data_IF_882308314504
#
_entry.id   IF_882308314504
#
_cell.length_a   1.000
_cell.length_b   1.000
_cell.length_c   1.000
_cell.angle_alpha   90.00
_cell.angle_beta   90.00
_cell.angle_gamma   90.00
#
_symmetry.space_group_name_H-M   'P 1'
#
loop_
_entity.id
_entity.type
_entity.pdbx_description
1 polymer ?
#
# COMPACT_ATOMS: atom_id res chain seq x y z
N UNK A 1 51.81 -23.16 38.63
CA UNK A 1 50.80 -21.91 38.81
C UNK A 1 50.70 -21.46 37.45
N UNK A 2 49.27 -21.28 37.33
CA UNK A 2 48.45 -21.41 36.02
C UNK A 2 47.32 -19.75 35.88
N UNK A 3 47.06 -19.67 35.36
CA UNK A 3 46.40 -18.49 34.80
C UNK A 3 46.76 -17.46 34.17
N UNK A 4 47.62 -16.73 32.94
CA UNK A 4 47.15 -16.13 32.51
C UNK A 4 47.05 -16.34 30.98
N UNK A 5 45.84 -16.82 30.47
CA UNK A 5 45.25 -16.88 29.35
C UNK A 5 43.75 -17.30 28.99
N UNK A 6 42.83 -16.33 29.74
CA UNK A 6 41.52 -16.17 29.14
C UNK A 6 40.22 -14.61 29.47
N UNK A 7 40.95 -13.63 28.72
CA UNK A 7 41.02 -12.64 28.58
C UNK A 7 39.77 -11.73 27.26
N UNK A 8 40.46 -12.74 26.48
CA UNK A 8 40.15 -11.53 25.39
C UNK A 8 39.57 -12.55 24.03
N UNK A 9 38.30 -13.00 24.45
CA UNK A 9 37.65 -14.01 23.19
C UNK A 9 35.69 -13.88 23.60
N UNK A 10 35.72 -12.42 23.82
CA UNK A 10 34.17 -12.67 24.36
C UNK A 10 33.49 -10.99 23.86
N UNK A 11 34.03 -10.47 22.29
CA UNK A 11 33.53 -9.47 21.83
C UNK A 11 32.76 -10.37 20.11
N UNK A 12 32.20 -11.50 20.11
CA UNK A 12 31.95 -12.24 19.00
C UNK A 12 30.68 -12.84 19.55
N UNK A 13 29.60 -12.18 19.82
CA UNK A 13 28.10 -12.63 19.42
C UNK A 13 26.96 -11.42 19.86
N UNK A 14 27.07 -10.37 19.13
CA UNK A 14 25.93 -9.51 18.81
C UNK A 14 26.13 -8.90 17.19
N UNK A 15 27.09 -8.65 16.29
CA UNK A 15 26.77 -8.74 15.34
C UNK A 15 25.26 -9.58 14.28
N UNK A 16 24.25 -9.44 15.25
CA UNK A 16 23.07 -9.41 14.69
C UNK A 16 23.05 -8.54 13.78
N UNK A 17 23.25 -8.83 12.37
CA UNK A 17 22.83 -7.75 11.27
C UNK A 17 21.68 -6.38 11.66
N UNK A 18 22.42 -5.15 11.29
CA UNK A 18 21.30 -4.07 11.50
C UNK A 18 20.49 -4.30 10.33
N UNK A 19 20.04 -5.22 9.79
CA UNK A 19 18.93 -5.14 8.68
C UNK A 19 18.07 -3.94 9.28
N UNK A 20 17.62 -3.27 8.50
CA UNK A 20 16.82 -1.47 9.70
C UNK A 20 15.33 -2.46 9.77
N UNK A 21 15.06 -1.89 11.07
CA UNK A 21 13.97 -3.03 11.94
C UNK A 21 12.70 -2.73 11.34
N UNK A 22 11.80 -3.45 11.09
CA UNK A 22 10.56 -2.89 10.19
C UNK A 22 9.92 -3.57 11.48
N UNK A 23 8.56 -2.88 10.56
CA UNK A 23 7.00 -3.35 11.37
C UNK A 23 6.88 -4.48 11.59
N UNK A 24 6.24 -5.18 12.44
CA UNK A 24 5.71 -6.91 12.43
C UNK A 24 4.60 -6.79 13.21
N UNK A 25 3.69 -7.95 12.93
CA UNK A 25 2.73 -8.02 14.01
C UNK A 25 3.10 -9.39 15.33
N UNK A 26 3.02 -9.16 16.57
CA UNK A 26 3.04 -10.67 16.92
C UNK A 26 1.97 -10.66 17.89
N UNK A 27 1.18 -11.73 17.77
CA UNK A 27 -0.05 -11.59 18.49
C UNK A 27 -1.06 -10.59 18.19
N UNK A 28 -1.58 -10.16 19.13
CA UNK A 28 -2.73 -8.75 18.67
C UNK A 28 -1.86 -7.30 18.78
N UNK A 29 -0.52 -7.26 18.41
CA UNK A 29 0.17 -6.06 19.00
C UNK A 29 0.68 -6.07 16.92
N UNK A 30 0.98 -4.17 16.99
CA UNK A 30 2.00 -4.09 16.26
C UNK A 30 3.45 -3.73 16.71
N UNK A 31 4.77 -4.33 16.27
CA UNK A 31 5.91 -4.11 17.33
C UNK A 31 6.89 -3.32 16.43
N UNK A 32 7.74 -2.45 16.81
CA UNK A 32 9.22 -1.82 16.06
C UNK A 32 9.86 -2.03 16.64
N UNK A 33 11.46 -2.53 16.23
CA UNK A 33 12.46 -2.44 17.06
C UNK A 33 12.02 -3.89 18.42
N UNK A 34 11.28 -4.69 18.35
CA UNK A 34 10.93 -5.12 19.62
C UNK A 34 10.14 -4.60 20.70
N UNK A 35 9.79 -3.38 20.19
CA UNK A 35 8.53 -2.48 20.83
C UNK A 35 7.26 -2.68 20.44
N UNK A 36 6.52 -2.64 21.52
CA UNK A 36 4.98 -1.87 20.95
C UNK A 36 4.59 -0.98 20.48
N UNK A 37 4.41 -0.81 19.34
CA UNK A 37 3.84 0.97 18.46
C UNK A 37 2.02 0.75 18.51
N UNK A 38 2.02 2.07 18.46
CA UNK A 38 0.55 2.53 17.77
C UNK A 38 1.17 3.54 17.19
N UNK A 39 0.11 2.97 16.10
CA UNK A 39 0.13 3.88 14.69
C UNK A 39 -0.37 4.82 14.84
N UNK A 40 0.11 6.20 14.59
CA UNK A 40 -0.55 7.93 14.93
C UNK A 40 -0.12 8.10 14.10
N UNK A 41 -1.56 9.27 13.76
CA UNK A 41 -1.46 9.86 12.25
C UNK A 41 -2.85 9.82 11.31
N UNK A 42 -2.16 10.22 9.94
CA UNK A 42 -3.54 10.27 9.09
C UNK A 42 -3.34 10.16 7.84
N UNK A 43 -4.63 10.55 6.58
CA UNK A 43 -4.45 10.28 5.43
C UNK A 43 -4.01 11.43 4.34
N UNK A 44 -2.83 11.43 4.07
CA UNK A 44 -2.23 12.47 2.78
C UNK A 44 -3.57 13.14 2.52
N UNK A 45 -4.83 12.17 1.73
CA UNK A 45 -4.49 10.92 1.14
C UNK A 45 -3.72 10.96 -0.63
N UNK A 46 -3.75 12.70 -1.00
CA UNK A 46 -2.96 12.40 -2.31
C UNK A 46 -2.42 14.45 -2.38
N UNK A 47 -1.52 14.46 -3.07
CA UNK A 47 -1.65 15.43 -3.51
C UNK A 47 -2.42 16.20 -4.85
N UNK A 48 -2.54 15.41 -5.48
CA UNK A 48 -3.04 15.65 -7.15
C UNK A 48 -3.79 13.89 -7.42
N UNK A 49 -5.21 14.32 -7.15
CA UNK A 49 -6.03 12.96 -7.01
C UNK A 49 -5.21 11.61 -7.98
N UNK A 50 -4.68 10.60 -7.94
CA UNK A 50 -4.82 9.83 -8.70
C UNK A 50 -3.11 10.25 -9.93
N UNK A 51 -2.59 11.41 -9.22
CA UNK A 51 -1.62 11.93 -10.71
C UNK A 51 -0.53 11.96 -9.49
N UNK A 52 -0.19 11.84 -8.51
CA UNK A 52 1.11 10.91 -7.62
C UNK A 52 1.93 10.97 -8.20
N UNK A 53 2.31 9.91 -8.96
CA UNK A 53 3.50 9.16 -8.95
C UNK A 53 3.55 8.50 -10.10
N UNK A 54 4.10 8.12 -10.75
CA UNK A 54 4.52 7.83 -12.10
C UNK A 54 4.43 9.18 -13.37
N UNK A 55 4.99 8.32 -14.21
CA UNK A 55 5.00 9.61 -15.42
C UNK A 55 5.35 11.44 -15.01
N UNK A 56 6.38 10.71 -14.35
CA UNK A 56 7.63 12.00 -14.20
C UNK A 56 6.64 13.10 -12.90
N UNK A 57 5.76 13.02 -12.72
CA UNK A 57 4.98 13.60 -11.37
C UNK A 57 4.94 13.38 -10.39
N UNK A 58 6.09 12.95 -9.91
CA UNK A 58 6.33 12.96 -8.48
C UNK A 58 6.90 14.00 -8.18
N UNK A 59 8.17 14.27 -9.26
CA UNK A 59 9.25 15.35 -9.23
C UNK A 59 8.39 16.77 -8.57
N UNK A 60 7.48 16.99 -9.60
CA UNK A 60 6.86 18.39 -9.40
C UNK A 60 5.92 18.41 -7.57
N UNK A 61 5.78 17.10 -7.29
CA UNK A 61 4.64 17.24 -5.71
C UNK A 61 5.73 16.86 -4.81
N UNK A 62 6.44 16.48 -4.53
CA UNK A 62 7.16 15.68 -3.54
C UNK A 62 7.68 16.80 -2.81
N UNK A 63 8.01 17.76 -2.43
CA UNK A 63 8.00 19.23 -1.76
C UNK A 63 7.10 19.64 -1.22
N UNK A 64 5.67 18.70 -1.47
CA UNK A 64 4.53 19.45 -0.70
C UNK A 64 3.94 17.74 0.34
N UNK A 65 4.75 16.77 -0.38
CA UNK A 65 4.62 15.70 0.60
C UNK A 65 5.77 15.85 1.10
N UNK A 66 6.82 16.47 1.32
CA UNK A 66 7.92 16.57 1.97
C UNK A 66 7.74 17.62 3.57
N UNK A 67 6.92 18.27 2.78
CA UNK A 67 6.13 19.63 3.82
C UNK A 67 4.94 18.52 5.26
N UNK A 68 3.98 17.65 4.15
CA UNK A 68 2.77 17.05 5.26
C UNK A 68 3.92 15.87 5.97
N UNK A 69 4.96 15.49 5.74
CA UNK A 69 5.64 14.65 6.72
C UNK A 69 6.24 15.09 7.49
N UNK A 70 7.12 16.28 7.42
CA UNK A 70 7.26 17.23 8.63
C UNK A 70 6.42 17.38 9.33
N UNK A 71 5.27 17.96 9.03
CA UNK A 71 4.33 18.76 9.94
C UNK A 71 3.94 17.58 10.83
N UNK A 72 3.73 16.50 9.89
CA UNK A 72 2.79 14.69 10.91
C UNK A 72 4.45 14.74 12.15
N UNK A 73 5.60 14.69 11.44
CA UNK A 73 6.60 14.24 12.88
C UNK A 73 6.40 15.41 14.03
N UNK A 74 6.35 16.55 13.43
CA UNK A 74 6.42 17.77 14.28
C UNK A 74 5.22 17.72 15.43
N UNK A 75 4.46 17.31 15.11
CA UNK A 75 2.90 17.29 15.86
C UNK A 75 3.11 15.69 16.53
N UNK A 76 4.17 15.20 16.23
CA UNK A 76 4.46 13.70 17.04
C UNK A 76 3.61 12.41 16.49
N UNK A 77 3.40 12.71 15.17
CA UNK A 77 2.24 11.54 14.49
C UNK A 77 3.50 10.43 13.83
N UNK A 78 3.36 9.10 13.45
CA UNK A 78 4.53 7.97 12.86
C UNK A 78 4.04 7.46 11.76
N UNK A 79 2.44 8.05 11.38
CA UNK A 79 2.44 7.11 10.27
C UNK A 79 1.03 8.00 9.31
N UNK A 80 1.74 7.89 7.87
CA UNK A 80 0.82 8.32 6.86
C UNK A 80 0.17 7.19 6.11
N UNK A 81 -1.01 7.48 5.44
CA UNK A 81 -1.87 6.64 4.72
C UNK A 81 -2.18 7.28 3.46
N UNK A 82 -1.94 7.14 2.18
CA UNK A 82 -1.54 7.58 0.77
C UNK A 82 -1.99 6.90 -0.23
N UNK A 83 -2.46 7.10 -1.10
CA UNK A 83 -3.47 6.34 -2.76
C UNK A 83 -2.60 6.56 -3.79
N UNK A 84 -2.51 5.30 -4.57
CA UNK A 84 -1.32 5.26 -5.66
C UNK A 84 -2.36 5.03 -6.93
N UNK A 85 -3.19 3.87 -7.09
CA UNK A 85 -3.41 4.01 -8.49
C UNK A 85 -5.14 4.47 -8.79
N UNK A 86 -5.46 4.37 -7.29
CA UNK A 86 -6.80 4.66 -7.40
C UNK A 86 -8.25 3.97 -8.33
N UNK A 87 -8.01 4.48 -9.26
CA UNK A 87 -8.99 3.52 -10.54
C UNK A 87 -8.27 3.31 -11.83
N UNK A 88 -7.02 3.91 -11.97
CA UNK A 88 -6.24 3.50 -13.08
C UNK A 88 -5.98 5.05 -13.70
N UNK A 89 -6.20 5.49 -13.80
CA UNK A 89 -6.30 6.96 -14.12
C UNK A 89 -4.80 7.85 -14.53
N UNK A 90 -3.77 7.10 -14.18
CA UNK A 90 -2.30 7.48 -14.74
C UNK A 90 -1.86 6.20 -14.45
N UNK A 91 -2.03 5.43 -13.24
CA UNK A 91 -1.22 4.06 -13.16
C UNK A 91 -2.23 3.15 -12.50
N UNK A 92 -1.46 2.18 -13.11
CA UNK A 92 -0.45 1.16 -14.07
C UNK A 92 -0.90 1.63 -15.25
N UNK A 93 -0.05 1.75 -15.96
CA UNK A 93 0.07 1.28 -18.02
C UNK A 93 -0.69 0.36 -18.50
N UNK A 94 -1.91 0.79 -18.87
CA UNK A 94 -2.50 -0.34 -19.48
C UNK A 94 -2.83 -0.19 -21.33
N UNK A 95 -3.35 -0.77 -21.60
CA UNK A 95 -3.20 -1.07 -23.45
C UNK A 95 -4.66 -0.99 -23.77
N UNK A 96 -5.54 -0.53 -25.08
CA UNK A 96 -6.59 -0.03 -25.51
C UNK A 96 -7.38 -1.45 -25.24
N UNK A 97 -6.81 -2.90 -24.94
CA UNK A 97 -7.88 -4.09 -23.95
C UNK A 97 -8.22 -3.92 -22.49
N UNK A 98 -7.94 -2.91 -22.07
CA UNK A 98 -7.71 -2.97 -20.62
C UNK A 98 -6.53 -3.81 -19.91
N UNK A 99 -5.52 -4.22 -20.49
CA UNK A 99 -4.52 -5.32 -20.24
C UNK A 99 -3.16 -4.54 -19.21
N UNK A 100 -2.95 -4.53 -18.38
CA UNK A 100 -1.65 -4.08 -18.11
C UNK A 100 -0.55 -4.30 -18.64
N UNK A 101 0.21 -3.10 -18.93
CA UNK A 101 1.35 -3.12 -20.10
C UNK A 101 2.96 -2.70 -19.21
N UNK A 102 2.77 -2.15 -18.00
CA UNK A 102 3.78 -2.20 -17.64
C UNK A 102 3.39 -0.84 -16.11
N UNK A 103 4.22 -0.60 -15.30
CA UNK A 103 4.05 0.53 -14.39
C UNK A 103 3.68 2.05 -14.81
N UNK A 104 4.15 2.14 -15.43
CA UNK A 104 3.74 3.88 -16.01
C UNK A 104 4.39 4.15 -17.83
N UNK A 105 4.31 5.13 -17.94
CA UNK A 105 4.52 5.51 -19.66
C UNK A 105 5.80 5.82 -19.77
N UNK A 106 6.65 6.50 -18.61
CA UNK A 106 7.89 7.16 -18.35
C UNK A 106 8.87 6.30 -17.80
N UNK A 107 8.49 5.36 -17.19
CA UNK A 107 9.60 4.85 -16.09
C UNK A 107 9.67 4.90 -14.92
N UNK A 108 9.05 5.75 -13.97
CA UNK A 108 9.52 6.64 -12.93
C UNK A 108 8.81 6.05 -11.80
N UNK A 109 7.61 5.38 -11.72
CA UNK A 109 7.05 5.01 -11.17
C UNK A 109 7.54 4.37 -9.78
N UNK A 110 8.07 3.07 -10.20
CA UNK A 110 9.30 2.44 -9.11
C UNK A 110 10.18 3.77 -8.57
N UNK A 111 10.70 4.00 -8.75
CA UNK A 111 11.98 4.68 -8.52
C UNK A 111 11.02 6.30 -7.83
N UNK A 112 9.90 6.85 -8.22
CA UNK A 112 9.23 7.58 -6.99
C UNK A 112 8.88 6.99 -5.78
N UNK A 113 8.29 5.82 -6.13
CA UNK A 113 7.41 5.14 -4.83
C UNK A 113 8.52 5.14 -3.85
N UNK A 114 10.03 4.57 -4.13
CA UNK A 114 11.13 4.20 -3.27
C UNK A 114 11.81 5.62 -3.04
N UNK A 115 11.70 6.69 -3.15
CA UNK A 115 11.90 8.12 -2.94
C UNK A 115 11.29 8.45 -1.89
N UNK A 116 10.09 8.30 -1.97
CA UNK A 116 8.46 8.67 -1.43
C UNK A 116 8.96 7.78 -0.17
N UNK A 117 9.23 6.58 0.17
CA UNK A 117 9.60 5.38 1.22
C UNK A 117 11.26 6.06 1.64
N UNK A 118 11.88 6.37 1.30
CA UNK A 118 13.03 7.19 1.35
C UNK A 118 12.76 8.30 2.34
N UNK A 119 12.24 9.20 1.66
CA UNK A 119 12.00 10.74 2.40
C UNK A 119 11.08 10.11 3.55
N UNK A 120 10.02 9.11 3.57
CA UNK A 120 9.39 9.14 4.87
C UNK A 120 10.52 8.63 5.72
N UNK A 121 11.39 7.55 5.50
CA UNK A 121 12.68 7.19 6.47
C UNK A 121 12.77 8.48 7.37
N UNK A 122 13.24 9.44 6.70
CA UNK A 122 14.23 10.42 6.97
C UNK A 122 13.09 11.28 8.11
N UNK A 123 11.77 11.29 7.96
CA UNK A 123 10.93 11.62 9.03
C UNK A 123 10.13 10.77 10.21
N UNK A 124 11.20 9.51 9.90
CA UNK A 124 10.55 8.52 10.97
C UNK A 124 8.92 8.15 10.75
N UNK A 125 8.65 8.25 9.63
CA UNK A 125 7.26 7.99 9.05
C UNK A 125 6.95 6.85 8.61
N UNK A 126 5.92 5.73 8.77
CA UNK A 126 5.39 4.44 8.13
C UNK A 126 4.99 4.97 7.42
N UNK A 127 4.50 4.39 6.25
CA UNK A 127 3.70 4.46 5.04
C UNK A 127 2.93 3.68 4.61
N UNK A 128 1.49 3.44 4.63
CA UNK A 128 0.60 2.92 4.13
C UNK A 128 -0.21 3.31 3.10
N UNK A 129 0.77 2.77 1.55
CA UNK A 129 0.36 2.87 0.41
C UNK A 129 -0.97 2.11 0.27
N UNK A 130 -1.96 2.90 -0.42
CA UNK A 130 -2.99 2.24 -0.62
C UNK A 130 -3.47 2.11 -2.62
N UNK A 131 -3.22 0.91 -2.78
CA UNK A 131 -3.06 0.62 -4.46
C UNK A 131 -4.65 1.51 -4.91
N UNK A 132 -5.48 0.35 -4.76
CA UNK A 132 -7.26 0.93 -5.50
C UNK A 132 -8.07 1.47 -4.38
N UNK A 133 -9.03 1.79 -5.11
CA UNK A 133 -10.35 2.48 -4.16
C UNK A 133 -11.38 1.81 -5.03
N UNK A 134 -12.42 1.54 -4.17
CA UNK A 134 -14.16 1.31 -4.92
C UNK A 134 -15.01 2.52 -4.15
N UNK A 135 -14.74 3.70 -3.34
CA UNK A 135 -15.24 4.71 -3.08
C UNK A 135 -16.30 5.28 -3.64
N UNK A 136 -15.78 5.41 -5.22
CA UNK A 136 -16.49 6.73 -6.14
C UNK A 136 -16.63 5.87 -7.58
N UNK A 137 -17.66 6.02 -8.13
CA UNK A 137 -17.54 5.59 -9.52
C UNK A 137 -17.25 6.18 -10.62
N UNK A 138 -15.75 6.36 -10.54
CA UNK A 138 -15.19 7.10 -11.55
C UNK A 138 -14.26 6.28 -12.65
N UNK A 139 -14.10 5.20 -12.58
CA UNK A 139 -13.77 3.53 -13.41
C UNK A 139 -14.19 4.08 -14.89
N UNK A 140 -14.01 5.51 -15.55
CA UNK A 140 -14.85 5.28 -16.56
C UNK A 140 -13.88 4.55 -18.09
N UNK A 141 -12.81 4.27 -17.72
CA UNK A 141 -11.69 3.17 -18.69
C UNK A 141 -12.39 1.75 -18.31
N UNK A 142 -12.77 1.31 -17.19
CA UNK A 142 -12.83 0.41 -16.26
C UNK A 142 -11.49 -0.82 -16.59
N UNK A 143 -10.49 0.12 -15.98
CA UNK A 143 -9.17 0.16 -15.97
C UNK A 143 -9.74 -1.76 -14.51
N UNK A 144 -9.98 -0.86 -13.53
CA UNK A 144 -10.37 -1.02 -12.05
C UNK A 144 -10.94 -2.46 -12.14
N UNK A 145 -12.36 -2.53 -12.66
CA UNK A 145 -12.95 -3.29 -13.22
C UNK A 145 -12.55 -4.10 -13.94
N UNK A 146 -11.65 -4.29 -14.67
CA UNK A 146 -11.13 -5.67 -15.45
C UNK A 146 -10.24 -6.28 -14.56
N UNK A 147 -9.50 -5.12 -14.01
CA UNK A 147 -8.69 -6.37 -12.76
C UNK A 147 -9.34 -6.85 -11.70
N UNK A 148 -10.60 -6.73 -11.88
CA UNK A 148 -11.76 -7.38 -10.77
C UNK A 148 -12.27 -8.48 -11.37
N UNK A 149 -12.53 -8.21 -12.47
CA UNK A 149 -13.99 -9.34 -13.16
C UNK A 149 -12.64 -10.29 -13.93
N UNK A 150 -11.68 -10.13 -14.77
CA UNK A 150 -10.98 -10.79 -15.63
C UNK A 150 -9.81 -10.75 -15.25
N UNK A 151 -9.26 -12.43 -14.35
CA UNK A 151 -8.23 -13.11 -14.19
C UNK A 151 -7.10 -13.02 -14.64
N UNK A 152 -7.03 -12.68 -15.97
CA UNK A 152 -6.13 -12.57 -17.13
C UNK A 152 -5.41 -11.09 -16.99
N UNK A 153 -6.30 -10.16 -16.68
CA UNK A 153 -6.13 -8.52 -16.41
C UNK A 153 -5.20 -8.45 -15.23
N UNK A 154 -5.76 -8.90 -14.09
CA UNK A 154 -5.30 -8.96 -12.68
C UNK A 154 -3.97 -10.07 -12.68
N UNK A 155 -3.95 -10.38 -13.33
CA UNK A 155 -2.32 -11.41 -13.16
C UNK A 155 -1.62 -10.62 -14.71
N UNK A 156 -1.67 -10.05 -15.08
CA UNK A 156 -1.17 -9.14 -16.01
C UNK A 156 -0.51 -7.79 -15.05
N UNK A 157 -1.55 -7.21 -14.02
CA UNK A 157 -0.89 -6.29 -12.98
C UNK A 157 -0.36 -7.14 -12.45
N UNK A 158 -0.56 -7.99 -11.52
CA UNK A 158 0.47 -8.60 -10.67
C UNK A 158 1.99 -9.07 -11.01
N UNK A 159 1.98 -9.14 -12.51
CA UNK A 159 3.42 -9.52 -12.76
C UNK A 159 4.20 -8.58 -13.30
N UNK A 160 3.95 -7.81 -14.31
CA UNK A 160 4.30 -6.75 -14.43
C UNK A 160 4.33 -5.38 -13.42
N UNK A 161 3.78 -5.26 -12.71
CA UNK A 161 3.56 -4.14 -11.53
C UNK A 161 4.04 -3.99 -10.04
N UNK A 162 2.87 -4.98 -9.82
CA UNK A 162 3.06 -5.32 -8.09
C UNK A 162 4.19 -5.95 -7.71
N UNK A 163 4.14 -7.23 -8.57
CA UNK A 163 5.14 -7.74 -8.09
C UNK A 163 6.75 -7.04 -8.56
N UNK A 164 6.95 -6.55 -9.69
CA UNK A 164 8.18 -5.39 -9.22
C UNK A 164 8.36 -4.64 -8.44
N UNK A 165 7.47 -3.45 -8.39
CA UNK A 165 6.99 -2.93 -7.23
C UNK A 165 7.38 -3.36 -5.80
N UNK A 166 6.68 -4.23 -5.38
CA UNK A 166 7.10 -4.80 -4.02
C UNK A 166 8.60 -5.83 -3.83
N UNK A 167 8.96 -6.44 -4.84
CA UNK A 167 10.22 -6.57 -5.16
C UNK A 167 11.22 -5.61 -4.75
N UNK A 168 11.06 -4.74 -5.31
CA UNK A 168 12.33 -3.70 -5.64
C UNK A 168 12.22 -2.49 -3.71
N UNK A 169 11.20 -2.90 -3.17
CA UNK A 169 11.19 -2.03 -1.94
C UNK A 169 10.82 -3.11 -0.86
N UNK A 170 11.18 -4.68 -0.99
CA UNK A 170 11.10 -5.37 0.33
C UNK A 170 12.18 -4.95 1.18
N UNK A 171 11.90 -4.84 2.48
CA UNK A 171 12.79 -4.62 3.62
C UNK A 171 12.99 -3.10 3.78
N UNK A 172 12.00 -2.12 3.19
CA UNK A 172 12.50 -0.73 3.24
C UNK A 172 11.53 -0.44 4.60
N UNK A 173 12.12 0.40 5.75
CA UNK A 173 11.93 0.57 7.33
C UNK A 173 10.68 1.15 7.38
N UNK A 174 10.37 2.30 6.26
CA UNK A 174 9.45 3.27 6.45
C UNK A 174 8.00 2.54 5.56
N UNK A 175 8.81 1.35 4.86
CA UNK A 175 6.99 0.60 4.40
C UNK A 175 6.20 -0.12 5.69
N UNK A 176 5.03 0.46 5.96
CA UNK A 176 4.69 -0.13 7.00
C UNK A 176 3.35 -1.00 6.69
N UNK A 177 2.99 -0.80 5.73
CA UNK A 177 2.05 -1.78 4.70
C UNK A 177 1.56 -2.03 4.07
N UNK A 178 1.08 -2.86 3.01
CA UNK A 178 -0.05 -2.10 1.81
C UNK A 178 -1.27 -2.74 2.34
N UNK A 179 -1.89 -1.30 1.95
CA UNK A 179 -3.55 -1.06 1.54
C UNK A 179 -4.00 -1.94 0.56
N UNK A 180 -4.91 -2.71 -0.28
CA UNK A 180 -4.75 -3.31 -1.19
C UNK A 180 -6.08 -2.55 -1.98
N UNK A 181 -6.81 -1.91 -1.49
CA UNK A 181 -7.87 -1.57 -1.61
C UNK A 181 -9.25 -0.61 -0.81
N UNK A 182 -9.09 0.84 -0.71
CA UNK A 182 -9.89 1.81 0.04
C UNK A 182 -11.54 1.24 -0.16
N UNK A 183 -12.28 0.76 1.08
CA UNK A 183 -13.60 1.05 0.56
C UNK A 183 -14.44 -0.14 -0.60
N UNK A 184 -13.40 -1.73 -0.35
CA UNK A 184 -14.29 -2.44 -1.23
C UNK A 184 -16.13 -2.03 -1.56
N UNK A 185 -16.33 -2.38 -0.21
CA UNK A 185 -18.01 -2.12 -0.03
C UNK A 185 -18.76 -0.95 -0.62
N UNK A 186 -18.09 0.14 -1.34
CA UNK A 186 -18.47 1.22 -2.22
C UNK A 186 -19.26 0.49 -3.51
N UNK A 187 -18.67 -0.40 -3.76
CA UNK A 187 -19.26 -1.05 -5.19
C UNK A 187 -19.86 -2.36 -4.82
N UNK A 188 -19.94 -2.89 -3.52
CA UNK A 188 -20.51 -4.10 -3.50
C UNK A 188 -22.25 -4.28 -3.44
N UNK A 189 -22.49 -5.58 -3.90
CA UNK A 189 -24.24 -5.72 -3.97
C UNK A 189 -24.29 -6.19 -2.48
N UNK A 190 -25.19 -5.32 -1.79
CA UNK A 190 -25.53 -5.59 -0.98
C UNK A 190 -26.93 -7.07 -0.63
N UNK A 191 -27.25 -7.51 0.04
CA UNK A 191 -29.08 -8.45 0.36
C UNK A 191 -29.01 -10.15 -0.64
N UNK A 192 -27.63 -10.08 -0.55
CA UNK A 192 -27.19 -11.29 -2.01
C UNK A 192 -27.06 -12.33 -0.99
N UNK A 193 -27.70 -13.37 -0.87
CA UNK A 193 -27.91 -14.44 0.14
C UNK A 193 -26.96 -15.28 -0.61
N UNK A 194 -25.99 -16.48 -0.08
CA UNK A 194 -25.31 -17.25 -0.60
C UNK A 194 -24.85 -18.37 0.66
N UNK A 195 -24.61 -19.48 -0.31
CA UNK A 195 -24.42 -20.58 0.97
C UNK A 195 -23.35 -20.39 1.88
N UNK A 196 -22.08 -19.74 1.01
CA UNK A 196 -20.81 -19.40 1.90
C UNK A 196 -21.21 -18.08 2.86
N UNK A 197 -21.23 -18.29 3.64
CA UNK A 197 -21.24 -16.97 4.42
C UNK A 197 -20.35 -16.40 4.45
N UNK A 198 -19.12 -16.29 4.08
CA UNK A 198 -18.47 -15.48 3.56
C UNK A 198 -18.75 -14.25 2.10
N UNK A 199 -19.84 -15.34 1.52
CA UNK A 199 -19.96 -14.28 0.00
C UNK A 199 -21.33 -14.06 0.53
N UNK A 200 -21.70 -13.90 1.61
CA UNK A 200 -23.31 -13.66 1.94
C UNK A 200 -23.49 -12.15 2.53
N UNK A 201 -24.03 -11.27 1.67
CA UNK A 201 -24.52 -9.77 1.97
C UNK A 201 -25.44 -9.10 2.72
N UNK A 202 -26.47 -10.34 3.22
CA UNK A 202 -27.61 -10.06 3.49
C UNK A 202 -27.56 -9.09 4.65
N UNK A 203 -26.72 -9.45 5.29
CA UNK A 203 -25.99 -8.35 6.81
C UNK A 203 -26.06 -7.29 6.33
N UNK A 204 -25.90 -6.73 4.61
CA UNK A 204 -25.28 -5.53 4.40
C UNK A 204 -26.49 -5.01 3.57
N UNK A 205 -27.64 -5.20 4.13
CA UNK A 205 -28.63 -4.84 3.33
C UNK A 205 -29.23 -3.58 3.87
N UNK A 206 -29.18 -2.44 3.68
CA UNK A 206 -29.50 -0.93 3.75
C UNK A 206 -28.51 -0.60 5.29
N UNK A 207 -27.41 -0.68 5.10
CA UNK A 207 -26.34 -0.20 5.65
C UNK A 207 -25.68 0.83 4.73
N UNK A 208 -26.13 0.98 4.01
CA UNK A 208 -25.60 1.97 2.70
C UNK A 208 -24.18 1.41 1.87
N UNK A 209 -23.66 0.34 2.14
CA UNK A 209 -23.00 -0.19 0.77
C UNK A 209 -23.18 -0.51 -0.23
N UNK A 210 -22.47 -0.52 -1.44
CA UNK A 210 -23.02 -0.05 -2.68
C UNK A 210 -23.23 1.52 -3.07
N UNK A 211 -22.48 2.33 -2.36
CA UNK A 211 -23.10 3.66 -2.71
C UNK A 211 -22.67 4.45 -3.85
N UNK A 212 -21.11 3.82 -4.22
CA UNK A 212 -20.92 4.36 -5.73
C UNK A 212 -21.52 3.10 -6.79
N UNK A 213 -22.54 2.53 -6.65
CA UNK A 213 -22.89 1.31 -7.30
C UNK A 213 -22.91 -0.01 -6.79
N UNK A 214 -23.63 -0.97 -6.67
CA UNK A 214 -24.07 -2.31 -6.69
C UNK A 214 -23.07 -3.15 -7.65
N UNK A 215 -22.13 -3.75 -7.96
CA UNK A 215 -21.52 -3.89 -9.17
C UNK A 215 -20.69 -5.27 -8.97
N UNK A 216 -19.84 -6.05 -7.75
CA UNK A 216 -19.34 -6.75 -7.11
C UNK A 216 -20.07 -7.99 -6.44
N UNK A 217 -20.13 -8.50 -6.63
CA UNK A 217 -20.52 -9.78 -5.75
C UNK A 217 -18.96 -9.95 -4.74
N UNK A 218 -19.27 -10.30 -3.50
CA UNK A 218 -17.97 -10.28 -2.73
C UNK A 218 -16.98 -11.70 -3.50
N UNK A 219 -17.51 -12.72 -3.50
CA UNK A 219 -16.14 -13.34 -4.43
C UNK A 219 -15.46 -12.89 -5.41
N UNK A 220 -15.96 -11.78 -6.13
CA UNK A 220 -14.60 -11.38 -7.13
C UNK A 220 -13.55 -10.11 -6.66
N UNK A 221 -14.23 -9.60 -5.27
CA UNK A 221 -13.47 -8.27 -4.88
C UNK A 221 -12.28 -9.40 -4.01
N UNK A 222 -12.28 -10.38 -3.83
CA UNK A 222 -11.60 -11.78 -2.90
C UNK A 222 -10.26 -12.18 -3.70
N UNK A 223 -10.48 -12.55 -5.15
CA UNK A 223 -9.24 -13.01 -5.71
C UNK A 223 -7.99 -12.08 -6.21
#
# INVERSE_FOLDING_TARGET
MAAVLTCLLLLLAASGEVFGSRLKVSGNQIQFKGQKVFLSGGNLPWINYAHDFGNNQWSGIKHRVEKQMKMLRDAGGNTLRLWIHIQGETTPRFDSNGHVVGPDRDGTFISDFKDMLDLAQRYDIFVIPTLWSAAVPQDYSHHLDGLIVDWRKLRGYIRKVLHPLVKSVKGHPALGAWDIMNEPEGMIKDGKSDSDPCFDTTALYDSGAGWAGKKYDYYQILR
#
